data_IF_346516798584
#
_entry.id   IF_346516798584
#
_cell.length_a   1.000
_cell.length_b   1.000
_cell.length_c   1.000
_cell.angle_alpha   90.00
_cell.angle_beta   90.00
_cell.angle_gamma   90.00
#
_symmetry.space_group_name_H-M   'P 1'
#
loop_
_entity.id
_entity.type
_entity.pdbx_description
1 polymer ?
#
# COMPACT_ATOMS: atom_id res chain seq x y z
N UNK A 1 -7.30 -20.24 12.84
CA UNK A 1 -9.02 -20.32 13.06
C UNK A 1 -9.53 -19.27 11.91
N UNK A 2 -10.65 -19.63 11.04
CA UNK A 2 -10.99 -18.21 9.95
C UNK A 2 -11.99 -17.71 11.42
N UNK A 3 -12.43 -16.65 10.72
CA UNK A 3 -12.72 -15.35 12.03
C UNK A 3 -14.08 -15.01 11.70
N UNK A 4 -13.99 -14.69 9.86
CA UNK A 4 -14.91 -14.34 8.88
C UNK A 4 -14.59 -14.03 7.78
N UNK A 5 -15.72 -14.27 6.72
CA UNK A 5 -15.24 -14.08 5.48
C UNK A 5 -16.21 -13.14 4.60
N UNK A 6 -16.16 -12.02 4.23
CA UNK A 6 -16.48 -11.16 3.00
C UNK A 6 -16.84 -11.54 1.58
N UNK A 7 -17.64 -11.80 1.03
CA UNK A 7 -18.31 -11.86 -0.11
C UNK A 7 -18.60 -10.33 -0.97
N UNK A 8 -17.80 -10.43 -1.86
CA UNK A 8 -18.40 -9.15 -2.30
C UNK A 8 -18.51 -9.10 -4.58
N UNK A 9 -19.38 -8.48 -5.16
CA UNK A 9 -19.44 -8.42 -6.46
C UNK A 9 -19.52 -7.82 -6.89
N UNK A 10 -18.44 -7.25 -7.83
CA UNK A 10 -17.87 -5.79 -8.64
C UNK A 10 -17.43 -6.16 -10.14
N UNK A 11 -18.20 -5.42 -11.00
CA UNK A 11 -17.90 -5.69 -12.63
C UNK A 11 -18.42 -7.37 -13.50
N UNK A 12 -18.95 -7.70 -12.60
CA UNK A 12 -19.23 -9.46 -12.66
C UNK A 12 -18.20 -10.40 -12.47
N UNK A 13 -17.32 -9.81 -11.50
CA UNK A 13 -16.46 -11.05 -10.47
C UNK A 13 -16.98 -10.90 -9.53
N UNK A 14 -16.79 -12.37 -8.83
CA UNK A 14 -16.70 -12.50 -7.20
C UNK A 14 -15.74 -12.58 -6.64
N UNK A 15 -15.58 -12.09 -5.37
CA UNK A 15 -14.44 -11.71 -4.40
C UNK A 15 -14.64 -12.16 -2.85
N UNK A 16 -13.90 -13.04 -3.17
CA UNK A 16 -13.71 -13.57 -1.66
C UNK A 16 -12.60 -12.92 -0.70
N UNK A 17 -12.75 -12.79 0.52
CA UNK A 17 -12.18 -12.11 1.74
C UNK A 17 -12.15 -13.26 2.63
N UNK A 18 -11.67 -13.68 3.36
CA UNK A 18 -11.15 -14.53 4.62
C UNK A 18 -10.73 -14.06 5.44
N UNK A 19 -10.61 -13.66 6.64
CA UNK A 19 -10.07 -13.19 8.13
C UNK A 19 -10.02 -14.46 8.37
N UNK A 20 -8.43 -14.85 8.95
CA UNK A 20 -7.87 -15.56 9.72
C UNK A 20 -7.15 -15.02 10.57
N UNK A 21 -7.43 -15.88 11.91
CA UNK A 21 -6.56 -15.98 13.33
C UNK A 21 -5.20 -17.05 12.73
N UNK A 22 -4.08 -16.62 13.05
CA UNK A 22 -2.99 -17.15 13.13
C UNK A 22 -2.63 -17.00 14.56
N UNK A 23 -2.05 -18.56 15.18
CA UNK A 23 -1.37 -18.68 16.28
C UNK A 23 -0.10 -17.97 15.73
N UNK A 24 0.21 -17.62 17.18
CA UNK A 24 2.05 -16.23 17.12
C UNK A 24 3.47 -17.06 16.48
N UNK A 25 3.58 -16.47 15.12
CA UNK A 25 4.57 -17.13 14.77
C UNK A 25 5.66 -16.98 15.94
N UNK A 26 6.11 -17.92 16.40
CA UNK A 26 7.78 -18.32 17.37
C UNK A 26 8.29 -17.54 16.29
N UNK A 27 8.73 -16.43 16.24
CA UNK A 27 9.92 -15.78 15.81
C UNK A 27 10.93 -16.11 17.07
N UNK A 28 12.09 -16.78 15.89
CA UNK A 28 13.11 -17.43 16.88
C UNK A 28 13.89 -16.01 17.53
N UNK A 29 14.26 -16.08 18.40
CA UNK A 29 14.78 -14.98 19.43
C UNK A 29 16.26 -14.57 18.27
N UNK A 30 15.91 -13.05 17.97
CA UNK A 30 16.87 -12.48 17.55
C UNK A 30 18.37 -12.98 18.05
N UNK A 31 19.50 -13.70 17.34
CA UNK A 31 20.72 -13.67 17.66
C UNK A 31 21.71 -12.64 17.83
N UNK A 32 21.10 -11.32 16.74
CA UNK A 32 21.62 -10.04 16.43
C UNK A 32 21.56 -8.81 17.88
N UNK A 33 22.54 -8.30 17.49
CA UNK A 33 22.27 -6.68 17.88
C UNK A 33 21.16 -6.03 17.67
N UNK A 34 20.30 -5.11 18.37
CA UNK A 34 19.21 -4.95 17.73
C UNK A 34 19.42 -3.64 16.68
N UNK A 35 18.63 -4.07 15.46
CA UNK A 35 18.56 -2.89 14.50
C UNK A 35 17.64 -1.48 14.81
N UNK A 36 18.74 -0.30 14.72
CA UNK A 36 17.94 0.46 14.78
C UNK A 36 17.29 1.27 13.36
N UNK A 37 16.31 1.60 12.93
CA UNK A 37 15.51 2.10 11.96
C UNK A 37 14.83 3.27 11.87
N UNK A 38 15.21 4.15 11.17
CA UNK A 38 14.76 5.21 10.50
C UNK A 38 13.99 5.51 9.65
N UNK A 39 12.96 6.21 9.65
CA UNK A 39 11.91 6.45 8.63
C UNK A 39 11.89 7.45 7.98
N UNK A 40 12.09 7.67 6.33
CA UNK A 40 12.18 9.15 5.39
C UNK A 40 11.61 9.27 4.76
N UNK A 41 11.62 10.56 4.17
CA UNK A 41 11.01 10.86 2.74
C UNK A 41 11.94 10.66 1.87
N UNK A 42 13.44 10.78 2.45
CA UNK A 42 14.32 10.89 1.40
C UNK A 42 14.10 9.63 0.50
N UNK A 43 14.77 8.74 1.80
CA UNK A 43 14.80 7.26 1.89
C UNK A 43 14.03 6.72 2.42
N UNK A 44 13.29 5.54 1.87
CA UNK A 44 12.07 4.96 2.65
C UNK A 44 12.45 4.90 4.00
N UNK A 45 13.50 4.04 4.20
CA UNK A 45 13.80 3.18 4.96
C UNK A 45 15.65 3.38 5.55
N UNK A 46 16.10 3.84 6.44
CA UNK A 46 17.39 3.31 7.07
C UNK A 46 17.94 2.58 8.04
N UNK A 47 18.56 1.74 7.58
CA UNK A 47 19.58 1.11 8.92
C UNK A 47 20.68 1.24 9.57
N UNK A 48 20.80 1.08 10.95
CA UNK A 48 21.88 1.28 11.25
C UNK A 48 22.96 0.23 10.88
N UNK A 49 22.73 -1.06 9.97
CA UNK A 49 23.65 -1.50 9.63
C UNK A 49 23.95 -0.75 8.40
N UNK A 50 23.78 0.43 7.79
CA UNK A 50 23.75 1.18 6.89
C UNK A 50 23.20 0.77 5.40
N UNK A 51 22.27 -0.18 5.38
CA UNK A 51 21.27 -0.72 4.17
C UNK A 51 20.28 0.56 4.36
N UNK A 52 20.18 0.95 2.83
CA UNK A 52 19.07 2.27 2.42
C UNK A 52 18.16 1.81 1.59
N UNK A 53 16.85 2.01 1.86
CA UNK A 53 15.81 1.17 1.16
C UNK A 53 15.48 2.63 0.55
N UNK A 54 14.86 2.48 -0.96
CA UNK A 54 14.98 3.65 -1.79
C UNK A 54 13.26 4.12 -1.44
N UNK A 55 12.77 5.55 -1.82
CA UNK A 55 11.79 5.92 -1.41
C UNK A 55 10.68 5.15 -3.08
N UNK A 56 9.68 4.60 -2.79
CA UNK A 56 9.04 3.49 -4.33
C UNK A 56 8.30 4.93 -4.80
N UNK A 57 8.03 5.46 -4.00
CA UNK A 57 6.69 7.19 -4.66
C UNK A 57 7.71 8.02 -5.24
N UNK A 58 8.93 7.48 -5.40
CA UNK A 58 10.06 8.81 -6.36
C UNK A 58 10.16 7.87 -7.63
N UNK A 59 9.90 7.05 -7.85
CA UNK A 59 10.14 5.83 -9.40
C UNK A 59 9.44 6.96 -10.50
N UNK A 60 9.93 7.15 -11.22
CA UNK A 60 9.00 7.44 -12.80
C UNK A 60 8.03 6.82 -12.88
N UNK A 61 7.91 5.78 -12.72
CA UNK A 61 6.48 5.10 -12.80
C UNK A 61 5.61 5.18 -12.23
N UNK A 62 5.97 5.18 -10.73
CA UNK A 62 4.66 5.82 -9.41
C UNK A 62 4.40 7.10 -9.63
N UNK A 63 5.17 8.42 -10.34
CA UNK A 63 5.08 9.87 -10.65
C UNK A 63 4.11 9.53 -11.98
N UNK A 64 4.42 9.14 -13.13
CA UNK A 64 3.65 8.53 -13.93
C UNK A 64 2.26 8.45 -14.22
N UNK A 65 2.01 6.82 -12.97
CA UNK A 65 0.27 6.62 -12.78
C UNK A 65 -0.12 7.66 -12.03
N UNK A 66 0.16 8.47 -10.65
CA UNK A 66 -0.13 9.71 -9.82
C UNK A 66 -0.51 11.07 -10.72
N UNK A 67 0.29 10.95 -11.81
CA UNK A 67 -0.03 12.07 -12.64
C UNK A 67 -1.63 11.81 -13.55
N UNK A 68 -1.46 10.57 -14.28
CA UNK A 68 -2.51 9.71 -15.01
C UNK A 68 -3.95 9.86 -14.32
N UNK A 69 -3.30 9.62 -13.25
CA UNK A 69 -4.92 9.22 -12.06
C UNK A 69 -4.93 10.55 -11.81
N UNK A 70 -4.89 12.03 -11.20
CA UNK A 70 -4.82 13.61 -11.32
C UNK A 70 -5.60 13.82 -12.40
N UNK A 71 -4.85 13.33 -13.38
CA UNK A 71 -5.56 13.98 -14.70
C UNK A 71 -7.39 13.34 -14.83
N UNK A 72 -7.62 11.92 -14.81
CA UNK A 72 -8.54 11.39 -14.96
C UNK A 72 -9.78 12.04 -14.05
N UNK A 73 -9.12 11.89 -12.66
CA UNK A 73 -10.17 12.81 -11.81
C UNK A 73 -10.66 14.17 -11.80
N UNK A 74 -10.08 14.71 -12.42
CA UNK A 74 -9.88 16.12 -12.74
C UNK A 74 -10.73 16.30 -14.04
N UNK A 75 -10.56 15.54 -14.85
CA UNK A 75 -12.08 15.50 -16.12
C UNK A 75 -12.96 14.70 -15.99
N UNK A 76 -12.90 13.66 -14.78
CA UNK A 76 -14.26 13.05 -14.19
C UNK A 76 -15.25 14.31 -13.41
N UNK A 77 -14.00 14.92 -12.56
CA UNK A 77 -15.19 15.97 -11.26
C UNK A 77 -15.69 17.34 -13.02
N UNK A 78 -14.98 17.71 -13.67
CA UNK A 78 -15.38 18.68 -15.02
C UNK A 78 -16.94 17.82 -15.49
N UNK A 79 -16.74 16.48 -16.10
CA UNK A 79 -18.20 16.36 -16.13
C UNK A 79 -18.97 16.19 -14.93
N UNK A 80 -19.11 15.95 -14.07
CA UNK A 80 -20.01 15.86 -13.05
C UNK A 80 -20.35 17.32 -13.10
N UNK A 81 -19.28 18.23 -13.03
CA UNK A 81 -19.66 19.48 -11.93
C UNK A 81 -20.63 20.30 -13.46
N UNK A 82 -20.16 20.03 -14.97
CA UNK A 82 -21.17 20.38 -16.06
C UNK A 82 -22.60 19.71 -16.35
N UNK A 83 -22.84 18.87 -15.11
CA UNK A 83 -24.18 17.55 -15.25
C UNK A 83 -24.72 18.03 -13.96
N UNK A 84 -23.95 18.87 -13.17
CA UNK A 84 -24.97 20.27 -12.21
C UNK A 84 -25.99 21.37 -12.85
N UNK A 85 -27.19 21.33 -13.03
CA UNK A 85 -28.33 22.08 -13.38
C UNK A 85 -27.79 23.72 -12.17
#
# INVERSE_FOLDING_TARGET
>A
IVKSGTVSQKSNRYYVSILVEEDDIRVSKCTNEGIGIDLGIKDFLICSDKKKFKNINKTSTVKKVEKKLKREQRKLSRKYESLKI
#
